data_IF_635672047571
#
_entry.id   IF_635672047571
#
_cell.length_a   1.000
_cell.length_b   1.000
_cell.length_c   1.000
_cell.angle_alpha   90.00
_cell.angle_beta   90.00
_cell.angle_gamma   90.00
#
_symmetry.space_group_name_H-M   'P 1'
#
loop_
_entity.id
_entity.type
_entity.pdbx_description
1 polymer ?
#
# COMPACT_ATOMS: atom_id res chain seq x y z
N UNK A 1 -9.93 -23.68 -41.13
CA UNK A 1 -9.93 -24.47 -39.24
C UNK A 1 -8.90 -24.18 -38.89
N UNK A 2 -8.15 -24.98 -39.12
CA UNK A 2 -6.85 -25.92 -38.56
C UNK A 2 -5.90 -24.16 -38.79
N UNK A 3 -5.51 -23.50 -39.57
CA UNK A 3 -4.71 -22.29 -39.51
C UNK A 3 -5.00 -21.64 -39.00
N UNK A 4 -6.35 -21.05 -39.03
CA UNK A 4 -7.01 -19.89 -37.58
C UNK A 4 -6.58 -20.22 -36.34
N UNK A 5 -6.42 -21.35 -35.93
CA UNK A 5 -6.12 -21.49 -34.53
C UNK A 5 -4.78 -22.02 -34.52
N UNK A 6 -3.89 -21.94 -35.01
CA UNK A 6 -2.82 -21.51 -34.85
C UNK A 6 -2.03 -20.52 -35.19
N UNK A 7 -3.12 -19.43 -35.75
CA UNK A 7 -2.27 -18.06 -36.17
C UNK A 7 -2.74 -17.30 -34.52
N UNK A 8 -4.10 -17.97 -33.74
CA UNK A 8 -4.65 -17.15 -32.99
C UNK A 8 -3.61 -17.49 -31.32
N UNK A 9 -3.71 -18.69 -31.60
CA UNK A 9 -2.44 -19.36 -30.56
C UNK A 9 -1.07 -18.93 -30.76
N UNK A 10 -0.23 -18.34 -31.65
CA UNK A 10 0.62 -18.11 -31.98
C UNK A 10 0.73 -16.38 -31.49
N UNK A 11 -0.95 -15.60 -31.72
CA UNK A 11 -0.70 -13.81 -31.25
C UNK A 11 -1.35 -13.93 -30.30
N UNK A 12 -1.62 -15.50 -28.94
CA UNK A 12 -1.55 -15.32 -27.58
C UNK A 12 0.43 -14.89 -27.04
N UNK A 13 0.81 -15.68 -27.92
CA UNK A 13 2.28 -15.81 -26.94
C UNK A 13 3.12 -14.78 -27.48
N UNK A 14 2.63 -13.46 -28.39
CA UNK A 14 3.49 -12.75 -28.41
C UNK A 14 3.28 -11.17 -27.48
N UNK A 15 1.82 -11.43 -26.77
CA UNK A 15 1.48 -10.77 -25.63
C UNK A 15 1.89 -11.27 -24.46
N UNK A 16 2.68 -12.42 -23.76
CA UNK A 16 3.57 -12.92 -22.36
C UNK A 16 4.75 -12.30 -22.54
N UNK A 17 5.21 -11.95 -23.76
CA UNK A 17 6.87 -11.16 -23.58
C UNK A 17 6.79 -9.97 -22.99
N UNK A 18 5.47 -9.21 -23.40
CA UNK A 18 5.46 -7.96 -22.68
C UNK A 18 5.18 -8.15 -21.25
N UNK A 19 5.08 -9.03 -20.72
CA UNK A 19 4.80 -9.08 -19.10
C UNK A 19 6.15 -9.16 -18.17
N UNK A 20 7.47 -9.55 -18.37
CA UNK A 20 8.69 -9.10 -18.34
C UNK A 20 8.79 -7.85 -18.42
N UNK A 21 8.79 -7.06 -17.43
CA UNK A 21 9.42 -5.77 -17.66
C UNK A 21 10.39 -5.49 -16.48
N UNK A 22 11.77 -5.06 -17.00
CA UNK A 22 12.70 -5.52 -16.75
C UNK A 22 12.96 -4.41 -15.74
N UNK A 23 12.79 -4.69 -14.21
CA UNK A 23 12.58 -3.69 -13.31
C UNK A 23 14.31 -2.72 -13.09
N UNK A 24 14.18 -1.82 -12.93
CA UNK A 24 15.40 -0.96 -13.40
C UNK A 24 15.90 -1.08 -11.47
N UNK A 25 16.66 -0.83 -10.70
CA UNK A 25 17.19 -0.74 -9.49
C UNK A 25 16.95 0.09 -8.70
N UNK A 26 16.00 1.42 -9.27
CA UNK A 26 15.30 2.70 -8.70
C UNK A 26 13.89 1.58 -8.97
N UNK A 27 13.34 1.27 -9.46
CA UNK A 27 12.23 0.17 -9.06
C UNK A 27 12.21 -0.55 -8.16
N UNK A 28 12.93 -1.42 -8.15
CA UNK A 28 13.08 -2.28 -7.16
C UNK A 28 13.09 -1.53 -5.81
N UNK A 29 13.91 -0.14 -5.18
CA UNK A 29 14.14 0.80 -4.60
C UNK A 29 12.47 1.16 -4.12
N UNK A 30 11.86 1.97 -5.05
CA UNK A 30 10.78 1.95 -4.82
C UNK A 30 9.84 1.28 -4.49
N UNK A 31 9.54 0.00 -4.76
CA UNK A 31 8.77 -0.83 -4.44
C UNK A 31 9.52 -1.64 -2.67
N UNK A 32 10.55 -2.25 -2.37
CA UNK A 32 10.81 -2.00 -1.06
C UNK A 32 10.21 -1.03 -0.04
N UNK A 33 10.79 0.02 -0.20
CA UNK A 33 10.22 1.36 0.75
C UNK A 33 8.64 1.17 0.48
N UNK A 34 7.88 1.03 -0.39
CA UNK A 34 6.43 0.83 -0.34
C UNK A 34 5.80 -0.40 0.28
N UNK A 35 6.58 -1.44 0.48
CA UNK A 35 6.26 -2.72 0.90
C UNK A 35 7.30 -2.89 2.17
N UNK A 36 7.84 -2.12 2.65
CA UNK A 36 8.51 -2.42 4.03
C UNK A 36 7.69 -2.12 5.48
N UNK A 37 7.12 -3.07 5.32
CA UNK A 37 6.31 -2.92 7.17
C UNK A 37 7.09 -2.38 8.39
N UNK A 38 8.45 -2.69 8.26
CA UNK A 38 8.97 -1.57 9.07
C UNK A 38 9.08 0.14 9.18
N UNK A 39 8.88 0.53 8.14
CA UNK A 39 8.83 1.73 7.83
C UNK A 39 7.06 2.19 8.44
N UNK A 40 6.33 1.67 7.85
CA UNK A 40 4.71 1.32 8.30
C UNK A 40 4.93 1.32 9.54
N UNK A 41 5.30 0.64 10.42
CA UNK A 41 5.15 0.65 11.98
C UNK A 41 5.62 1.90 12.28
N UNK A 42 7.13 2.17 11.65
CA UNK A 42 7.58 3.40 12.30
C UNK A 42 6.59 4.65 12.23
N UNK A 43 5.84 4.67 10.67
CA UNK A 43 5.22 5.72 10.98
C UNK A 43 3.90 6.13 11.97
N UNK A 44 3.14 4.51 12.20
CA UNK A 44 2.24 4.48 13.18
C UNK A 44 2.39 4.86 14.28
N UNK A 45 4.10 4.38 15.01
CA UNK A 45 4.59 4.77 16.33
C UNK A 45 4.33 6.49 16.37
N UNK A 46 4.84 7.24 15.28
CA UNK A 46 4.96 8.69 15.34
C UNK A 46 3.43 9.67 15.30
N UNK A 47 2.48 8.49 14.49
CA UNK A 47 1.22 8.77 14.66
C UNK A 47 0.15 8.48 15.52
N UNK A 48 0.57 7.76 16.85
CA UNK A 48 0.74 6.97 18.08
C UNK A 48 1.22 8.14 19.14
N UNK A 49 2.17 8.65 19.15
CA UNK A 49 2.91 9.43 19.50
C UNK A 49 1.84 10.80 19.85
N UNK A 50 1.71 11.40 18.74
CA UNK A 50 1.14 12.37 18.49
C UNK A 50 -0.47 12.40 19.18
N UNK A 51 -1.21 11.17 18.93
CA UNK A 51 -2.65 10.98 19.86
C UNK A 51 -2.43 10.97 21.09
N UNK A 52 -0.90 10.41 21.40
CA UNK A 52 -0.98 9.88 22.85
C UNK A 52 -0.56 11.55 23.55
N UNK A 53 -0.09 12.42 23.19
CA UNK A 53 0.39 13.52 23.32
C UNK A 53 -1.77 15.21 23.27
N UNK A 54 -1.96 14.51 22.51
CA UNK A 54 -3.27 15.08 22.29
C UNK A 54 -3.96 14.68 23.30
N UNK A 55 -4.18 13.15 23.70
CA UNK A 55 -5.32 12.34 24.67
C UNK A 55 -4.61 12.37 26.07
N UNK A 56 -3.42 13.11 26.25
CA UNK A 56 -3.07 13.56 27.53
C UNK A 56 -3.19 14.77 27.93
N UNK A 57 -3.48 15.64 26.68
CA UNK A 57 -3.85 16.98 26.65
C UNK A 57 -5.09 17.61 27.00
N UNK A 58 -6.26 16.39 26.80
CA UNK A 58 -7.30 16.10 26.96
C UNK A 58 -8.01 15.83 28.05
N UNK A 59 -7.13 15.84 29.24
CA UNK A 59 -7.07 15.19 30.42
C UNK A 59 -7.09 16.80 31.06
N UNK A 60 -6.57 17.87 30.78
CA UNK A 60 -6.75 19.55 31.03
C UNK A 60 -8.11 19.67 30.76
N UNK A 61 -8.74 19.32 29.95
CA UNK A 61 -10.35 19.99 29.34
C UNK A 61 -11.51 19.19 30.56
N UNK A 62 -12.49 19.94 30.73
CA UNK A 62 -13.68 19.78 31.29
C UNK A 62 -14.40 18.89 30.62
N UNK A 63 -14.43 17.52 31.32
CA UNK A 63 -15.52 16.47 30.86
C UNK A 63 -16.86 16.68 30.28
N UNK A 64 -17.18 17.33 29.16
CA UNK A 64 -18.56 17.22 29.29
C UNK A 64 -19.42 15.55 28.55
N UNK A 65 -20.27 15.13 29.36
CA UNK A 65 -21.02 14.16 29.34
C UNK A 65 -22.61 14.74 29.24
N UNK A 66 -23.62 14.39 28.40
CA UNK A 66 -25.01 14.68 28.27
C UNK A 66 -25.49 13.33 28.97
N UNK A 67 -26.14 12.82 29.59
CA UNK A 67 -26.70 11.54 29.74
C UNK A 67 -28.49 12.16 29.96
N UNK A 68 -29.42 12.02 28.72
CA UNK A 68 -30.23 12.17 28.43
C UNK A 68 -31.46 11.00 29.39
N UNK A 69 -32.55 11.30 30.15
CA UNK A 69 -33.43 10.78 30.88
C UNK A 69 -34.48 10.56 29.66
#
# INVERSE_FOLDING_TARGET
MKRLIVILMMSGFITGIQAQRVLSLDSCRNLAIANNKTLQISKLKMEKAHYEDKAAFTNYLPKISASGG
#
